data_IF_796048337789
#
_entry.id   IF_796048337789
#
_cell.length_a   1.000
_cell.length_b   1.000
_cell.length_c   1.000
_cell.angle_alpha   90.00
_cell.angle_beta   90.00
_cell.angle_gamma   90.00
#
_symmetry.space_group_name_H-M   'P 1'
#
loop_
_entity.id
_entity.type
_entity.pdbx_description
1 polymer ?
#
# COMPACT_ATOMS: atom_id res chain seq x y z
N UNK A 1 14.89 -60.04 -24.83
CA UNK A 1 13.95 -59.80 -23.70
C UNK A 1 15.46 -59.75 -21.99
N UNK A 2 14.81 -58.18 -22.01
CA UNK A 2 15.70 -57.42 -20.97
C UNK A 2 15.18 -57.34 -19.70
N UNK A 3 14.89 -58.32 -18.60
CA UNK A 3 13.64 -57.69 -17.46
C UNK A 3 14.70 -56.54 -16.74
N UNK A 4 13.98 -55.73 -16.59
CA UNK A 4 14.06 -53.90 -16.00
C UNK A 4 13.72 -54.46 -14.77
N UNK A 5 14.29 -54.04 -13.55
CA UNK A 5 13.96 -54.54 -12.14
C UNK A 5 13.59 -52.96 -11.89
N UNK A 6 12.31 -52.74 -11.66
CA UNK A 6 11.96 -52.05 -10.76
C UNK A 6 12.01 -51.65 -9.41
N UNK A 7 12.78 -50.68 -8.95
CA UNK A 7 13.26 -50.57 -7.34
C UNK A 7 12.78 -49.76 -6.98
N UNK A 8 11.23 -50.47 -5.96
CA UNK A 8 11.18 -50.14 -5.15
C UNK A 8 11.46 -48.99 -4.03
N UNK A 9 11.91 -47.84 -3.85
CA UNK A 9 12.18 -47.22 -2.60
C UNK A 9 11.10 -46.66 -1.80
N UNK A 10 10.87 -47.52 -0.57
CA UNK A 10 10.24 -46.93 0.46
C UNK A 10 10.21 -45.63 1.30
N UNK A 11 9.64 -44.71 1.16
CA UNK A 11 10.01 -43.49 1.45
C UNK A 11 9.16 -43.05 2.48
N UNK A 12 10.04 -43.78 4.01
CA UNK A 12 9.31 -43.71 5.22
C UNK A 12 9.33 -41.70 5.37
N UNK A 13 8.07 -41.44 5.24
CA UNK A 13 8.02 -39.84 5.89
C UNK A 13 8.00 -39.52 7.49
N UNK A 14 8.82 -39.14 8.05
CA UNK A 14 9.43 -38.87 9.34
C UNK A 14 8.58 -37.81 9.59
N UNK A 15 7.07 -37.92 10.13
CA UNK A 15 6.21 -36.63 10.38
C UNK A 15 6.81 -35.77 11.54
N UNK A 16 7.48 -34.93 11.06
CA UNK A 16 8.52 -33.97 11.96
C UNK A 16 7.26 -33.28 12.63
N UNK A 17 7.68 -33.47 14.27
CA UNK A 17 6.83 -32.80 15.16
C UNK A 17 6.70 -31.54 15.13
N UNK A 18 5.47 -30.57 15.23
CA UNK A 18 5.56 -29.33 15.46
C UNK A 18 6.14 -28.63 16.43
N UNK A 19 7.06 -27.68 16.22
CA UNK A 19 7.75 -27.00 17.07
C UNK A 19 7.44 -25.62 17.87
N UNK A 20 7.03 -26.07 18.78
CA UNK A 20 5.91 -25.28 19.77
C UNK A 20 6.49 -24.19 20.15
N UNK A 21 8.20 -23.80 19.52
CA UNK A 21 8.51 -22.67 19.78
C UNK A 21 8.11 -21.28 18.84
N UNK A 22 7.46 -21.75 17.53
CA UNK A 22 7.62 -21.31 16.53
C UNK A 22 6.35 -20.14 16.40
N UNK A 23 5.98 -19.99 17.43
CA UNK A 23 5.03 -18.60 18.16
C UNK A 23 5.34 -17.02 18.60
N UNK A 24 6.65 -17.45 19.14
CA UNK A 24 7.28 -15.81 19.97
C UNK A 24 8.03 -15.21 18.34
N UNK A 25 8.13 -15.48 17.33
CA UNK A 25 8.17 -14.65 15.99
C UNK A 25 7.24 -13.71 15.57
N UNK A 26 7.94 -13.02 15.45
CA UNK A 26 6.82 -11.59 15.29
C UNK A 26 6.04 -11.98 13.99
N UNK A 27 4.67 -11.56 13.79
CA UNK A 27 3.87 -11.76 12.40
C UNK A 27 4.29 -10.56 11.46
N UNK A 28 5.48 -10.27 10.47
CA UNK A 28 5.10 -8.82 9.51
C UNK A 28 4.61 -9.08 8.62
N UNK A 29 3.94 -8.07 7.88
CA UNK A 29 3.41 -8.45 6.52
C UNK A 29 5.00 -9.16 5.61
N UNK A 30 4.27 -9.90 4.69
CA UNK A 30 5.38 -10.13 3.55
C UNK A 30 5.74 -9.50 2.59
N UNK A 31 4.58 -8.45 2.46
CA UNK A 31 4.46 -7.34 0.98
C UNK A 31 5.55 -6.59 1.29
N UNK A 32 6.29 -6.19 0.81
CA UNK A 32 7.43 -5.13 0.62
C UNK A 32 7.12 -4.12 0.14
N UNK A 33 6.50 -4.33 -1.11
CA UNK A 33 5.64 -3.07 -1.73
C UNK A 33 4.89 -2.30 -0.74
N UNK A 34 4.00 -2.61 -0.12
CA UNK A 34 3.04 -1.76 0.28
C UNK A 34 3.71 -0.78 1.86
N UNK A 35 4.91 -1.65 2.06
CA UNK A 35 5.48 -0.58 2.96
C UNK A 35 6.27 0.38 2.53
N UNK A 36 6.59 0.70 0.90
CA UNK A 36 7.23 1.92 0.21
C UNK A 36 5.61 2.22 -0.04
N UNK A 37 4.64 2.10 -0.13
CA UNK A 37 3.19 2.41 -0.76
C UNK A 37 2.42 3.77 0.55
N UNK A 38 3.39 2.92 1.87
CA UNK A 38 3.03 3.81 3.29
C UNK A 38 3.88 4.63 3.42
N UNK A 39 5.54 4.45 3.30
CA UNK A 39 6.21 5.23 4.05
C UNK A 39 6.58 6.25 2.79
N UNK A 40 6.17 6.30 1.37
CA UNK A 40 6.15 7.36 0.44
C UNK A 40 4.52 8.17 1.01
N UNK A 41 3.41 7.84 0.86
CA UNK A 41 2.32 8.55 1.21
C UNK A 41 2.70 9.12 2.26
N UNK A 42 3.49 8.68 3.34
CA UNK A 42 3.49 9.28 4.91
C UNK A 42 4.32 10.54 4.22
N UNK A 43 5.46 10.43 3.82
CA UNK A 43 6.13 11.25 3.94
C UNK A 43 6.20 12.16 3.14
N UNK A 44 4.93 11.79 1.88
CA UNK A 44 4.37 13.14 1.24
C UNK A 44 3.45 14.14 2.20
N UNK A 45 2.55 13.55 2.88
CA UNK A 45 2.38 13.99 4.01
C UNK A 45 2.82 15.14 5.07
N UNK A 46 3.78 14.76 5.53
CA UNK A 46 4.54 14.94 6.55
C UNK A 46 5.15 16.27 5.53
N UNK A 47 5.39 16.32 4.58
CA UNK A 47 6.19 17.27 3.30
C UNK A 47 5.78 18.44 3.23
N UNK A 48 4.51 17.60 3.11
CA UNK A 48 3.07 19.19 3.15
C UNK A 48 2.99 19.91 3.79
N UNK A 49 2.90 19.36 5.24
CA UNK A 49 2.86 19.89 6.94
C UNK A 49 3.98 20.90 7.17
N UNK A 50 5.32 20.72 6.57
CA UNK A 50 6.00 21.77 6.77
C UNK A 50 6.99 21.57 8.00
N UNK A 51 6.34 20.63 8.46
CA UNK A 51 7.14 20.32 10.32
C UNK A 51 7.16 18.79 10.63
N UNK A 52 7.82 18.48 11.21
CA UNK A 52 8.06 17.03 12.14
C UNK A 52 7.89 17.31 13.87
N UNK A 53 7.05 17.08 14.21
CA UNK A 53 6.54 16.68 15.42
C UNK A 53 6.71 15.45 16.14
N UNK A 54 6.54 15.14 17.53
CA UNK A 54 6.12 14.25 18.34
C UNK A 54 4.90 13.47 17.75
N UNK A 55 4.03 14.44 17.48
CA UNK A 55 2.77 13.87 16.79
C UNK A 55 2.83 12.95 15.65
N UNK A 56 3.67 13.55 14.71
CA UNK A 56 3.74 13.19 13.12
C UNK A 56 4.56 11.62 13.63
N UNK A 57 5.42 12.06 14.48
CA UNK A 57 6.55 10.60 14.75
C UNK A 57 5.28 9.39 14.71
N UNK A 58 4.47 9.64 16.27
CA UNK A 58 3.37 9.02 16.44
C UNK A 58 2.45 8.27 15.39
N UNK A 59 1.85 9.38 14.79
CA UNK A 59 1.24 9.16 13.24
C UNK A 59 2.22 7.96 12.77
N UNK A 60 3.26 8.15 12.50
CA UNK A 60 3.92 6.92 12.00
C UNK A 60 4.11 5.49 12.23
N UNK A 61 4.02 5.71 13.87
CA UNK A 61 3.87 4.37 14.52
C UNK A 61 2.72 4.09 14.44
N UNK A 62 1.84 4.44 14.78
CA UNK A 62 0.27 4.17 14.39
C UNK A 62 -0.14 3.59 13.37
N UNK A 63 0.52 4.32 11.95
CA UNK A 63 -0.47 3.65 10.77
C UNK A 63 0.87 2.15 10.42
N UNK A 64 1.72 2.39 10.82
CA UNK A 64 2.70 1.23 10.62
C UNK A 64 1.92 0.27 11.55
N UNK A 65 1.78 0.08 12.81
CA UNK A 65 1.05 -0.86 13.59
C UNK A 65 -0.06 -1.22 13.13
N UNK A 66 -1.18 -0.11 12.57
CA UNK A 66 -2.07 -0.24 11.92
C UNK A 66 -2.24 -1.30 10.78
N UNK A 67 -1.45 -0.87 9.79
CA UNK A 67 -1.00 -1.56 8.71
C UNK A 67 -0.57 -3.17 8.81
N UNK A 68 0.19 -2.79 10.00
CA UNK A 68 0.78 -4.43 10.78
C UNK A 68 -0.45 -5.44 11.34
N UNK A 69 -1.27 -5.04 12.26
CA UNK A 69 -2.86 -5.40 12.78
C UNK A 69 -3.64 -6.13 11.78
N UNK A 70 -3.16 -5.32 10.43
CA UNK A 70 -4.65 -6.15 9.03
C UNK A 70 -3.55 -7.55 8.79
N UNK A 71 -2.38 -7.88 8.87
CA UNK A 71 -2.00 -8.93 7.85
C UNK A 71 -2.73 -10.25 9.38
N UNK A 72 -2.62 -10.15 10.68
CA UNK A 72 -3.01 -11.85 11.06
C UNK A 72 -4.45 -11.33 11.83
N UNK A 73 -4.93 -10.10 11.30
CA UNK A 73 -6.37 -10.68 11.38
C UNK A 73 -7.15 -11.25 10.57
N UNK A 74 -7.02 -10.56 9.12
CA UNK A 74 -7.08 -11.38 7.83
C UNK A 74 -6.74 -12.73 7.43
N UNK A 75 -5.32 -13.12 7.76
CA UNK A 75 -5.16 -14.15 8.27
C UNK A 75 -5.83 -15.68 8.92
N UNK A 76 -6.43 -14.57 10.27
CA UNK A 76 -7.55 -15.13 11.11
C UNK A 76 -8.88 -15.60 10.92
N UNK A 77 -9.05 -14.44 9.88
CA UNK A 77 -10.89 -14.46 9.69
C UNK A 77 -10.48 -15.45 8.24
N UNK A 78 -9.01 -15.33 7.76
CA UNK A 78 -9.44 -16.59 6.45
C UNK A 78 -8.85 -18.13 7.16
N UNK A 79 -8.90 -18.40 8.54
CA UNK A 79 -8.78 -19.45 9.05
C UNK A 79 -9.76 -20.08 10.13
N UNK A 80 -11.02 -18.62 9.87
CA UNK A 80 -12.11 -19.27 11.04
C UNK A 80 -12.40 -19.86 12.05
N UNK A 81 -12.31 -21.32 11.18
CA UNK A 81 -12.57 -22.48 11.39
C UNK A 81 -11.56 -22.86 12.92
N UNK A 82 -10.39 -22.23 13.12
CA UNK A 82 -9.41 -22.44 14.48
C UNK A 82 -8.68 -21.02 14.51
N UNK A 83 -9.02 -20.88 16.05
CA UNK A 83 -8.32 -20.24 16.37
C UNK A 83 -6.89 -20.31 16.59
N UNK A 84 -6.05 -19.61 15.86
CA UNK A 84 -4.36 -19.55 16.35
C UNK A 84 -3.92 -18.18 17.20
N UNK A 85 -3.28 -18.78 18.04
CA UNK A 85 -2.89 -18.11 19.47
C UNK A 85 -2.01 -16.27 19.00
N UNK A 86 -1.17 -17.19 17.78
CA UNK A 86 0.27 -16.25 17.62
C UNK A 86 -0.77 -15.42 16.52
N UNK A 87 -1.81 -15.47 16.07
CA UNK A 87 -2.44 -14.23 15.14
C UNK A 87 -3.15 -13.31 16.04
N UNK A 88 -3.88 -13.87 17.24
CA UNK A 88 -4.51 -13.22 18.50
C UNK A 88 -3.34 -12.33 18.74
N UNK A 89 -2.36 -13.06 19.32
CA UNK A 89 -1.62 -12.40 19.86
C UNK A 89 -0.49 -11.45 19.47
N UNK A 90 0.01 -11.54 18.15
CA UNK A 90 0.52 -10.19 16.99
C UNK A 90 -0.20 -9.41 16.86
N UNK A 91 -1.59 -9.37 16.25
CA UNK A 91 -2.82 -8.64 15.80
C UNK A 91 -2.96 -7.99 17.04
N UNK A 92 -3.68 -8.28 18.26
CA UNK A 92 -3.97 -7.70 19.22
C UNK A 92 -2.55 -6.82 19.48
N UNK A 93 -1.84 -7.17 19.76
CA UNK A 93 -0.50 -5.97 20.16
C UNK A 93 0.02 -4.66 19.22
N UNK A 94 -0.24 -5.48 17.97
CA UNK A 94 -0.50 -3.99 17.11
C UNK A 94 -1.63 -3.06 16.96
N UNK A 95 -2.44 -3.94 17.76
CA UNK A 95 -4.37 -3.28 17.41
C UNK A 95 -4.06 -2.44 18.51
N UNK A 96 -3.28 -2.99 19.91
CA UNK A 96 -3.37 -2.08 21.31
C UNK A 96 -2.45 -1.12 21.26
N UNK A 97 -1.43 -1.52 20.40
CA UNK A 97 0.01 0.11 20.06
C UNK A 97 -0.85 1.07 19.34
N UNK A 98 -1.19 0.42 18.10
CA UNK A 98 -2.02 1.78 17.17
C UNK A 98 -3.40 2.14 17.90
N UNK A 99 -4.07 1.53 18.85
CA UNK A 99 -5.10 2.27 19.26
C UNK A 99 -5.12 3.29 20.64
N UNK A 100 -3.99 3.13 20.81
CA UNK A 100 -3.67 3.83 21.80
C UNK A 100 -2.88 5.28 21.60
N UNK A 101 -2.55 4.96 20.49
CA UNK A 101 -1.58 6.19 19.81
C UNK A 101 -2.25 7.13 19.06
N UNK A 102 -3.53 6.09 18.68
CA UNK A 102 -4.94 6.69 17.72
C UNK A 102 -5.69 7.61 18.61
N UNK A 103 -6.28 6.91 19.88
CA UNK A 103 -7.12 7.38 20.96
C UNK A 103 -6.29 8.41 21.51
N UNK A 104 -4.93 9.03 21.60
CA UNK A 104 -4.17 9.98 22.04
C UNK A 104 -4.25 10.89 20.36
N UNK A 105 -4.10 10.52 19.58
CA UNK A 105 -4.09 12.06 18.68
C UNK A 105 -5.26 12.19 18.27
N UNK A 106 -6.48 11.35 18.66
CA UNK A 106 -8.22 12.26 18.13
C UNK A 106 -8.15 13.02 19.29
N UNK A 107 -7.76 12.77 20.70
CA UNK A 107 -7.97 14.27 21.80
C UNK A 107 -7.22 14.91 21.39
N UNK A 108 -6.07 14.72 20.46
CA UNK A 108 -5.34 15.93 20.47
C UNK A 108 -5.56 16.87 18.95
N UNK A 109 -5.76 15.91 18.19
CA UNK A 109 -6.57 16.43 16.98
C UNK A 109 -7.76 16.05 16.04
N UNK A 110 -8.94 16.26 17.01
CA UNK A 110 -10.13 15.44 16.27
C UNK A 110 -10.38 14.95 14.99
N UNK A 111 -9.89 15.92 14.03
CA UNK A 111 -9.95 16.09 12.34
C UNK A 111 -9.63 14.18 12.39
N UNK A 112 -9.14 13.90 12.60
CA UNK A 112 -8.22 12.96 12.22
C UNK A 112 -9.32 11.33 12.57
N UNK A 113 -10.51 11.58 12.74
CA UNK A 113 -11.44 11.05 13.23
C UNK A 113 -11.93 10.67 11.49
N UNK A 114 -12.19 11.38 11.00
CA UNK A 114 -12.28 11.13 9.48
C UNK A 114 -11.73 10.09 9.17
N UNK A 115 -10.61 10.39 9.06
CA UNK A 115 -8.97 9.67 8.85
C UNK A 115 -9.47 8.05 8.99
N UNK A 116 -9.88 7.96 10.29
CA UNK A 116 -10.04 6.52 10.95
C UNK A 116 -11.08 5.83 10.58
N UNK A 117 -12.25 6.96 10.26
CA UNK A 117 -13.54 5.90 9.60
C UNK A 117 -13.20 5.82 8.05
N UNK A 118 -12.48 6.26 7.32
CA UNK A 118 -12.27 5.89 6.39
C UNK A 118 -11.26 4.74 6.43
N UNK A 119 -9.74 4.52 6.50
CA UNK A 119 -9.20 3.40 7.09
C UNK A 119 -10.46 1.92 8.17
N UNK A 120 -11.27 2.61 8.70
CA UNK A 120 -11.73 1.38 8.94
C UNK A 120 -12.95 0.70 8.23
N UNK A 121 -13.49 1.40 7.58
CA UNK A 121 -13.98 1.34 6.18
C UNK A 121 -14.16 0.33 5.41
N UNK A 122 -12.87 0.58 4.83
CA UNK A 122 -11.47 -0.43 4.19
C UNK A 122 -10.97 -1.57 4.69
N UNK A 123 -11.03 -1.71 5.79
CA UNK A 123 -10.49 -2.40 6.61
C UNK A 123 -11.71 -3.37 6.55
N UNK A 124 -13.30 -3.30 6.98
CA UNK A 124 -14.30 -3.53 6.47
C UNK A 124 -14.43 -4.19 5.30
N UNK A 125 -14.33 -3.87 4.11
CA UNK A 125 -14.34 -3.91 2.56
C UNK A 125 -13.62 -5.09 2.72
N UNK A 126 -12.56 -4.71 2.83
CA UNK A 126 -10.92 -6.04 2.65
C UNK A 126 -11.31 -7.20 3.43
N UNK A 127 -12.24 -6.66 4.82
CA UNK A 127 -12.26 -8.35 5.39
C UNK A 127 -13.77 -8.95 5.25
N UNK A 128 -14.85 -8.62 4.43
CA UNK A 128 -15.72 -8.52 3.47
C UNK A 128 -15.56 -9.44 2.05
N UNK A 129 -14.58 -9.08 1.52
CA UNK A 129 -13.69 -9.47 0.36
C UNK A 129 -13.17 -10.45 0.79
N UNK A 130 -12.61 -10.83 1.84
CA UNK A 130 -11.81 -11.89 2.26
C UNK A 130 -12.79 -13.13 2.19
N UNK A 131 -14.30 -12.80 2.94
CA UNK A 131 -14.89 -13.51 3.68
C UNK A 131 -15.49 -14.80 2.16
N UNK A 132 -16.09 -13.46 1.36
CA UNK A 132 -16.22 -13.62 0.05
C UNK A 132 -15.19 -14.43 -1.17
N UNK A 133 -14.11 -14.51 -0.38
CA UNK A 133 -12.93 -15.27 -1.43
C UNK A 133 -12.77 -13.87 -2.83
N UNK A 134 -13.05 -12.79 -2.70
CA UNK A 134 -12.79 -11.96 -4.11
C UNK A 134 -11.35 -11.33 -3.89
N UNK A 135 -10.68 -11.60 -2.64
CA UNK A 135 -9.23 -10.16 -2.29
C UNK A 135 -8.78 -10.13 -3.47
N UNK A 136 -8.60 -10.86 -4.58
CA UNK A 136 -7.78 -10.44 -6.10
C UNK A 136 -8.77 -9.43 -7.09
N UNK A 137 -9.79 -8.95 -6.63
CA UNK A 137 -10.76 -8.21 -7.53
C UNK A 137 -9.86 -6.68 -7.63
N UNK A 138 -9.56 -6.15 -8.69
CA UNK A 138 -9.17 -5.02 -8.98
C UNK A 138 -9.74 -3.78 -8.01
N UNK A 139 -10.75 -3.97 -7.89
CA UNK A 139 -11.70 -3.30 -7.00
C UNK A 139 -11.02 -3.19 -5.69
N UNK A 140 -10.97 -4.19 -4.74
CA UNK A 140 -10.80 -4.50 -4.05
C UNK A 140 -9.00 -4.03 -3.23
N UNK A 141 -8.33 -4.26 -4.28
CA UNK A 141 -6.82 -3.53 -4.54
C UNK A 141 -6.83 -2.19 -4.54
N UNK A 142 -7.82 -1.42 -5.06
CA UNK A 142 -7.41 -0.31 -5.21
C UNK A 142 -8.45 0.24 -4.08
N UNK A 143 -8.99 -0.49 -3.40
CA UNK A 143 -9.38 0.28 -2.02
C UNK A 143 -8.31 0.03 -0.93
N UNK A 144 -7.50 -0.95 -0.68
CA UNK A 144 -6.51 -1.51 -0.23
C UNK A 144 -5.11 -0.27 -0.05
N UNK A 145 -5.15 0.19 -1.50
CA UNK A 145 -4.25 1.31 -2.20
C UNK A 145 -5.04 2.67 -1.69
N UNK A 146 -5.68 2.71 -1.80
CA UNK A 146 -6.68 4.15 -1.34
C UNK A 146 -6.43 4.31 0.00
N UNK A 147 -6.56 2.93 1.23
CA UNK A 147 -6.61 3.02 2.32
C UNK A 147 -4.82 3.22 3.05
N UNK A 148 -4.03 2.48 2.41
CA UNK A 148 -2.74 3.25 3.17
C UNK A 148 -2.02 4.52 2.23
N UNK A 149 -2.89 4.51 1.10
CA UNK A 149 -2.96 6.29 1.25
C UNK A 149 -3.36 7.11 2.03
N UNK A 150 -4.17 6.75 2.93
CA UNK A 150 -5.22 7.76 4.19
C UNK A 150 -3.71 8.13 4.90
N UNK A 151 -2.73 7.05 4.97
CA UNK A 151 -1.30 7.89 5.53
C UNK A 151 -0.71 9.77 5.22
N UNK A 152 -1.04 9.80 4.02
CA UNK A 152 -1.00 11.39 3.66
C UNK A 152 -1.80 12.10 4.46
N UNK A 153 -2.75 12.14 4.42
CA UNK A 153 -3.77 12.90 5.10
C UNK A 153 -3.36 12.80 6.63
N UNK A 154 -2.69 11.87 7.20
CA UNK A 154 -2.28 11.46 8.74
C UNK A 154 -1.46 11.94 8.73
N UNK A 155 -0.30 11.99 8.27
CA UNK A 155 1.10 12.60 8.86
C UNK A 155 0.43 14.21 8.91
N UNK A 156 -0.31 14.62 7.90
CA UNK A 156 -0.42 16.33 7.48
C UNK A 156 -1.62 16.39 8.87
N UNK A 157 -2.41 16.22 9.09
CA UNK A 157 -3.88 16.06 10.01
C UNK A 157 -2.96 16.04 11.60
N UNK A 158 -2.17 15.16 11.57
CA UNK A 158 -1.47 14.98 12.78
C UNK A 158 -0.68 16.19 13.21
N UNK A 159 -0.21 16.86 12.34
CA UNK A 159 0.84 18.15 12.52
C UNK A 159 0.32 19.04 12.45
N UNK A 160 -0.72 19.32 11.79
CA UNK A 160 -1.42 20.74 11.45
C UNK A 160 -2.54 20.63 11.95
N UNK A 161 -3.42 19.89 12.80
CA UNK A 161 -5.07 19.72 12.80
C UNK A 161 -5.88 20.19 12.29
N UNK A 162 -5.36 20.19 11.00
CA UNK A 162 -6.27 20.22 9.72
C UNK A 162 -6.36 19.58 8.70
N UNK A 163 -7.47 19.74 7.98
CA UNK A 163 -7.59 19.08 6.27
C UNK A 163 -7.55 20.12 5.54
N UNK A 164 -6.84 20.19 4.44
CA UNK A 164 -6.91 20.96 3.01
C UNK A 164 -7.29 20.59 2.04
N UNK A 165 -7.82 20.92 1.27
CA UNK A 165 -8.19 20.69 -0.52
C UNK A 165 -6.97 20.44 -0.82
N UNK A 166 -5.80 20.54 -1.19
CA UNK A 166 -4.27 20.42 -0.92
C UNK A 166 -4.24 19.16 -0.59
N UNK A 167 -4.18 18.60 0.39
CA UNK A 167 -3.80 17.28 1.18
C UNK A 167 -5.10 16.31 1.06
N UNK A 168 -6.65 16.38 0.69
CA UNK A 168 -7.63 15.30 -0.18
C UNK A 168 -6.65 14.93 -1.49
N UNK A 169 -6.36 16.46 -2.49
CA UNK A 169 -6.02 15.84 -3.90
C UNK A 169 -4.43 15.67 -4.03
N UNK A 170 -3.53 15.46 -2.55
CA UNK A 170 -2.33 14.62 -2.87
C UNK A 170 -2.68 13.04 -2.25
N UNK A 171 -3.88 13.11 -1.44
CA UNK A 171 -4.39 11.82 -1.27
C UNK A 171 -4.58 10.64 -2.46
N UNK A 172 -5.76 11.45 -2.88
CA UNK A 172 -6.36 10.98 -4.74
C UNK A 172 -4.45 10.65 -5.38
N UNK A 173 -3.78 11.92 -5.64
CA UNK A 173 -2.58 11.52 -6.30
C UNK A 173 -1.88 10.35 -5.71
N UNK A 174 -1.62 10.36 -4.64
CA UNK A 174 -0.64 8.93 -4.02
C UNK A 174 -1.49 8.20 -4.35
N UNK A 175 -2.95 7.66 -3.96
CA UNK A 175 -3.78 6.71 -4.24
C UNK A 175 -3.71 6.20 -5.80
N UNK A 176 -4.26 7.34 -6.61
CA UNK A 176 -3.83 6.86 -8.28
C UNK A 176 -2.48 6.55 -8.85
N UNK A 177 -1.43 7.15 -8.19
CA UNK A 177 -0.02 6.61 -8.70
C UNK A 177 0.56 5.28 -8.30
N UNK A 178 0.18 4.89 -6.71
CA UNK A 178 -0.02 3.34 -6.56
C UNK A 178 -0.39 2.17 -6.96
N UNK A 179 -1.76 2.88 -7.22
CA UNK A 179 -2.71 1.89 -8.10
C UNK A 179 -2.57 1.49 -9.74
N UNK A 180 -1.49 2.65 -10.13
CA UNK A 180 -1.24 1.49 -11.28
C UNK A 180 -0.59 0.85 -11.71
N UNK A 181 0.13 0.14 -10.27
CA UNK A 181 1.04 -1.02 -9.95
C UNK A 181 0.36 -2.39 -10.54
N UNK A 182 -1.56 -1.99 -9.90
CA UNK A 182 -2.03 -3.34 -9.98
C UNK A 182 -2.36 -3.81 -11.75
N UNK A 183 -2.25 -2.60 -12.33
CA UNK A 183 -2.07 -3.27 -13.75
C UNK A 183 -1.09 -3.37 -14.44
N UNK A 184 0.09 -2.81 -14.09
CA UNK A 184 1.12 -3.06 -14.48
C UNK A 184 1.88 -5.36 -13.86
N UNK A 185 1.33 -5.13 -12.91
CA UNK A 185 1.56 -6.67 -12.42
C UNK A 185 0.46 -7.81 -13.10
N UNK A 186 -0.66 -7.36 -13.25
CA UNK A 186 -1.77 -7.86 -13.90
C UNK A 186 -0.98 -8.07 -15.20
N UNK A 187 -0.39 -7.41 -16.20
CA UNK A 187 0.41 -7.55 -17.03
C UNK A 187 1.03 -8.44 -17.40
N UNK A 188 1.84 -8.95 -16.63
CA UNK A 188 2.92 -10.05 -16.16
C UNK A 188 2.07 -11.76 -15.87
N UNK A 189 1.14 -11.22 -15.29
CA UNK A 189 0.50 -12.72 -15.57
C UNK A 189 -0.02 -13.49 -17.28
N UNK A 190 0.20 -14.46 -17.78
CA UNK A 190 -0.13 -14.78 -19.18
C UNK A 190 -1.99 -14.90 -19.39
N UNK A 191 -2.74 -15.03 -18.19
CA UNK A 191 -3.86 -15.42 -18.49
C UNK A 191 -5.01 -14.12 -18.37
N UNK A 192 -4.65 -12.97 -17.94
CA UNK A 192 -4.82 -11.40 -17.53
C UNK A 192 -3.66 -10.27 -18.25
N UNK A 193 -3.29 -10.63 -19.41
CA UNK A 193 -2.18 -9.66 -19.70
C UNK A 193 -2.55 -8.78 -20.87
N UNK A 194 -3.86 -8.40 -20.59
CA UNK A 194 -4.80 -7.36 -21.50
C UNK A 194 -4.12 -6.06 -20.97
N UNK A 195 -3.39 -5.18 -21.79
CA UNK A 195 -3.58 -3.93 -22.25
C UNK A 195 -4.41 -2.63 -21.77
N UNK A 196 -5.82 -3.19 -22.16
CA UNK A 196 -6.90 -2.57 -21.93
C UNK A 196 -7.06 -1.86 -20.98
N UNK A 197 -7.87 -2.87 -19.77
CA UNK A 197 -7.74 -2.41 -18.63
C UNK A 197 -6.77 -1.18 -17.48
N UNK A 198 -5.70 -1.39 -18.14
CA UNK A 198 -4.41 -0.72 -17.84
C UNK A 198 -4.64 1.24 -18.41
N UNK A 199 -4.94 0.77 -19.51
CA UNK A 199 -5.01 1.79 -20.44
C UNK A 199 -6.08 2.64 -19.85
N UNK A 200 -7.61 2.36 -20.26
CA UNK A 200 -8.92 2.44 -19.37
C UNK A 200 -8.57 3.35 -18.03
N UNK A 201 -7.99 2.72 -17.18
CA UNK A 201 -7.32 3.25 -15.85
C UNK A 201 -6.26 4.69 -15.75
N UNK A 202 -5.39 4.69 -16.57
CA UNK A 202 -4.73 5.37 -16.78
C UNK A 202 -5.13 6.76 -17.46
N UNK A 203 -6.21 6.47 -18.25
CA UNK A 203 -6.60 7.55 -18.80
C UNK A 203 -8.03 8.42 -17.99
N UNK A 204 -8.37 7.82 -17.23
CA UNK A 204 -9.32 7.71 -16.08
C UNK A 204 -8.78 8.92 -15.20
N UNK A 205 -8.03 7.96 -15.16
CA UNK A 205 -6.51 8.53 -14.17
C UNK A 205 -6.20 9.92 -14.21
N UNK A 206 -5.76 10.34 -15.46
CA UNK A 206 -5.28 11.46 -15.71
C UNK A 206 -6.46 12.59 -15.93
N UNK A 207 -7.33 11.97 -16.40
CA UNK A 207 -9.11 13.12 -16.11
C UNK A 207 -8.84 13.35 -14.44
N UNK A 208 -9.07 12.43 -13.96
CA UNK A 208 -9.22 13.05 -12.70
C UNK A 208 -8.20 13.75 -11.80
N UNK A 209 -6.62 13.62 -12.33
CA UNK A 209 -5.94 14.73 -12.05
C UNK A 209 -5.87 16.05 -12.83
N UNK A 210 -6.42 15.98 -13.98
CA UNK A 210 -6.77 17.02 -15.04
C UNK A 210 -7.84 17.82 -14.03
N UNK A 211 -8.88 17.20 -13.38
CA UNK A 211 -10.01 17.75 -13.10
C UNK A 211 -9.94 18.34 -11.68
N UNK A 212 -8.90 17.90 -10.36
CA UNK A 212 -8.37 18.69 -9.46
C UNK A 212 -7.16 19.38 -9.53
N UNK A 213 -6.07 19.46 -11.04
CA UNK A 213 -5.49 20.22 -11.01
C UNK A 213 -6.15 21.48 -11.29
N UNK A 214 -7.59 21.84 -12.28
CA UNK A 214 -8.56 23.01 -12.51
C UNK A 214 -8.98 23.47 -11.23
N UNK A 215 -9.19 22.79 -9.96
CA UNK A 215 -9.68 23.04 -8.69
C UNK A 215 -8.61 23.50 -7.59
N UNK A 216 -7.24 23.67 -8.18
CA UNK A 216 -6.07 24.29 -7.66
C UNK A 216 -5.73 23.74 -6.43
N UNK A 217 -6.17 22.21 -6.31
CA UNK A 217 -6.02 21.69 -5.31
C UNK A 217 -4.38 20.76 -5.76
N UNK A 218 -3.65 20.73 -6.46
CA UNK A 218 -2.46 20.06 -6.68
C UNK A 218 -1.82 21.35 -7.36
N UNK A 219 -0.79 21.42 -7.47
CA UNK A 219 0.71 21.83 -8.22
C UNK A 219 0.84 21.37 -9.48
N UNK A 220 1.04 22.42 -10.56
CA UNK A 220 1.43 21.54 -11.84
C UNK A 220 2.56 20.51 -11.59
N UNK A 221 3.37 20.46 -10.33
CA UNK A 221 4.77 19.81 -10.66
C UNK A 221 4.03 18.39 -10.16
N UNK A 222 3.24 18.45 -8.98
CA UNK A 222 2.06 16.97 -8.37
C UNK A 222 1.73 16.54 -9.33
N UNK A 223 1.04 17.15 -10.11
CA UNK A 223 0.29 16.61 -11.18
C UNK A 223 1.21 16.17 -12.24
N UNK A 224 2.59 16.58 -13.07
CA UNK A 224 3.12 16.34 -13.87
C UNK A 224 3.93 14.65 -13.26
N UNK A 225 4.48 14.36 -11.80
CA UNK A 225 4.46 13.92 -11.18
C UNK A 225 3.91 12.25 -11.18
N UNK A 226 2.51 12.38 -11.63
CA UNK A 226 2.14 11.11 -12.71
C UNK A 226 2.78 10.77 -13.98
N UNK A 227 3.34 11.67 -14.29
CA UNK A 227 3.85 11.51 -15.90
C UNK A 227 4.87 10.12 -15.28
N UNK A 228 5.21 9.86 -14.25
CA UNK A 228 6.26 8.75 -14.05
C UNK A 228 5.37 7.56 -14.45
N UNK A 229 3.94 6.92 -14.09
CA UNK A 229 3.04 6.00 -14.21
C UNK A 229 2.96 6.15 -15.44
N UNK A 230 2.41 6.83 -15.74
CA UNK A 230 2.48 6.72 -17.29
C UNK A 230 3.45 6.65 -18.12
N UNK A 231 4.52 6.87 -18.27
CA UNK A 231 5.88 6.34 -18.58
C UNK A 231 6.25 5.33 -18.29
N UNK A 232 6.06 4.75 -17.00
CA UNK A 232 6.38 3.52 -16.67
C UNK A 232 5.38 2.41 -17.50
N UNK A 233 4.36 2.27 -17.24
CA UNK A 233 3.20 1.73 -18.17
C UNK A 233 3.53 1.68 -19.52
N UNK A 234 3.62 2.83 -20.27
CA UNK A 234 3.81 2.54 -21.28
C UNK A 234 4.93 2.13 -21.99
N UNK A 235 6.29 1.98 -21.04
CA UNK A 235 7.39 0.95 -21.10
C UNK A 235 7.07 -0.33 -20.83
N UNK A 236 6.32 -0.70 -20.24
CA UNK A 236 5.76 -1.54 -19.63
C UNK A 236 4.71 -2.49 -21.07
N UNK A 237 3.92 -2.07 -20.98
CA UNK A 237 2.74 -1.71 -22.34
C UNK A 237 3.52 -2.23 -23.83
N UNK A 238 4.46 -1.28 -24.08
CA UNK A 238 5.39 -1.44 -25.74
C UNK A 238 6.29 -3.13 -25.56
N UNK A 239 7.13 -3.24 -24.34
CA UNK A 239 7.78 -4.46 -24.22
C UNK A 239 7.55 -5.24 -22.99
N UNK A 240 6.43 -5.55 -23.24
CA UNK A 240 5.31 -6.44 -22.74
C UNK A 240 5.90 -7.68 -22.98
N UNK A 241 6.49 -8.28 -23.82
CA UNK A 241 6.96 -9.90 -23.66
C UNK A 241 8.30 -10.64 -22.82
N UNK A 242 9.06 -8.98 -22.91
CA UNK A 242 10.08 -9.02 -21.85
C UNK A 242 9.77 -8.64 -20.44
N UNK A 243 9.02 -7.71 -20.29
CA UNK A 243 8.44 -7.53 -18.58
C UNK A 243 7.74 -8.75 -18.25
N UNK A 244 6.57 -9.91 -19.19
CA UNK A 244 6.49 -11.30 -18.46
C UNK A 244 7.72 -12.21 -18.12
N UNK A 245 9.09 -12.19 -18.69
CA UNK A 245 9.99 -13.08 -18.67
C UNK A 245 10.73 -12.42 -17.43
N UNK A 246 10.97 -11.30 -17.19
CA UNK A 246 12.11 -10.19 -16.67
C UNK A 246 11.79 -11.01 -15.08
N UNK A 247 12.93 -11.13 -14.55
CA UNK A 247 12.64 -11.36 -13.29
C UNK A 247 12.18 -10.34 -12.22
N UNK A 248 11.63 -10.94 -11.13
CA UNK A 248 10.78 -10.21 -10.14
C UNK A 248 11.58 -9.01 -9.59
N UNK A 249 12.97 -9.16 -9.44
CA UNK A 249 13.82 -8.43 -8.77
C UNK A 249 13.91 -6.84 -9.77
N UNK A 250 13.90 -7.32 -10.98
CA UNK A 250 13.84 -6.07 -11.93
C UNK A 250 12.61 -5.46 -11.84
N UNK A 251 11.34 -5.62 -11.87
CA UNK A 251 10.03 -5.40 -11.58
C UNK A 251 10.14 -4.58 -10.34
N UNK A 252 10.67 -5.19 -9.24
CA UNK A 252 10.62 -4.40 -7.75
C UNK A 252 11.32 -2.96 -8.11
N UNK A 253 12.69 -3.45 -8.58
CA UNK A 253 13.68 -1.99 -8.70
C UNK A 253 12.62 -0.82 -9.40
N UNK A 254 12.38 -1.21 -10.88
CA UNK A 254 11.37 -0.44 -11.39
C UNK A 254 10.31 0.31 -10.26
N UNK A 255 9.12 -0.50 -9.71
CA UNK A 255 8.34 -0.07 -9.14
C UNK A 255 9.14 0.67 -7.61
N UNK A 256 9.77 0.37 -7.09
CA UNK A 256 10.66 0.96 -6.00
C UNK A 256 11.24 2.29 -6.35
N UNK A 257 12.07 2.47 -7.74
CA UNK A 257 12.75 3.87 -8.19
C UNK A 257 11.82 4.79 -8.90
N UNK A 258 10.84 4.13 -9.35
CA UNK A 258 9.77 5.43 -9.45
C UNK A 258 8.92 5.82 -8.41
N UNK A 259 8.91 4.83 -7.39
CA UNK A 259 8.21 5.82 -6.17
C UNK A 259 8.84 6.56 -5.47
N UNK A 260 10.18 6.26 -5.31
CA UNK A 260 10.89 7.45 -4.54
C UNK A 260 11.00 8.64 -5.54
N UNK A 261 10.77 8.22 -7.19
CA UNK A 261 11.47 9.40 -7.55
C UNK A 261 10.25 10.02 -7.84
N UNK A 262 8.94 9.59 -7.69
CA UNK A 262 7.42 10.16 -7.48
C UNK A 262 7.98 11.22 -6.15
N UNK A 263 8.13 10.71 -5.20
CA UNK A 263 7.90 11.05 -3.42
C UNK A 263 8.80 12.43 -3.49
N UNK A 264 10.30 12.19 -4.30
CA UNK A 264 10.96 13.63 -4.76
C UNK A 264 10.17 14.76 -5.03
N UNK A 265 9.48 14.36 -6.45
CA UNK A 265 9.19 15.21 -7.28
C UNK A 265 8.00 16.40 -6.05
N UNK A 266 7.06 15.18 -5.54
CA UNK A 266 6.03 15.57 -5.23
C UNK A 266 6.33 16.09 -3.93
N UNK A 267 7.35 15.84 -3.24
CA UNK A 267 7.14 16.34 -1.96
C UNK A 267 7.80 17.88 -2.16
N UNK A 268 9.13 17.86 -3.18
CA UNK A 268 9.50 19.10 -3.59
C UNK A 268 8.30 20.66 -3.83
N UNK A 269 7.72 19.81 -4.90
CA UNK A 269 6.17 20.64 -5.14
C UNK A 269 5.38 21.07 -4.27
N UNK A 270 5.56 20.67 -2.78
CA UNK A 270 5.16 21.39 -2.07
C UNK A 270 5.68 22.08 -0.77
N UNK A 271 6.80 22.28 -0.98
CA UNK A 271 8.12 22.88 -0.07
C UNK A 271 7.44 24.27 -0.51
N UNK A 272 7.87 25.43 0.75
CA UNK A 272 7.76 27.07 0.56
C UNK A 272 8.70 27.24 -0.81
N UNK A 273 8.19 28.47 -1.52
CA UNK A 273 8.99 29.04 -2.38
C UNK A 273 10.31 29.22 -2.06
N UNK A 274 10.18 30.31 -0.71
CA UNK A 274 12.07 30.69 -0.06
C UNK A 274 12.54 29.56 -0.18
N UNK A 275 12.99 28.11 -0.14
CA UNK A 275 13.46 27.42 -0.10
C UNK A 275 14.24 26.88 -1.28
N UNK A 276 13.23 27.68 -2.61
CA UNK A 276 13.55 27.11 -3.99
C UNK A 276 14.50 28.22 -5.07
N UNK A 277 14.53 29.48 -4.42
CA UNK A 277 15.01 30.52 -4.68
C UNK A 277 16.56 30.78 -4.15
N UNK A 278 17.22 29.69 -3.61
CA UNK A 278 18.66 29.92 -3.28
C UNK A 278 19.46 29.12 -3.75
#
# INVERSE_FOLDING_TARGET
MTHSAINTSSNTQTTAKPNSQAWYGPMFSPEHGVYIVLLVSFLIGAAASQAWRLSTTLALICAFCGFQAEHPLVMQIKQRRTLKPRFLFWGGLYAVIAGGIAIWLYLSYPVVLWIYAGALTALMIDAFSVLQREQKSVLNELITFAAVCLATPFAYATTTGMISSTVVGLWILNTLFFSSAIFTVKLRKTKTSSVIPGTIYHAVATLILAFIYWLGWLSPAAVLAFGLALIKFGIIAVNQEWYRTAKIQFAAILETTTAFAFLTIVSLSVLPERLISL
#
